data_IF_197422630106
#
_entry.id   IF_197422630106
#
_cell.length_a   1.000
_cell.length_b   1.000
_cell.length_c   1.000
_cell.angle_alpha   90.00
_cell.angle_beta   90.00
_cell.angle_gamma   90.00
#
_symmetry.space_group_name_H-M   'P 1'
#
loop_
_entity.id
_entity.type
_entity.pdbx_description
1 polymer ?
#
# COMPACT_ATOMS: atom_id res chain seq x y z
N UNK A 1 -1.92 -32.09 10.41
CA UNK A 1 -2.00 -30.85 11.13
C UNK A 1 -0.62 -29.77 10.54
N UNK A 2 -1.57 -28.67 9.99
CA UNK A 2 -1.23 -27.76 9.04
C UNK A 2 -0.95 -26.76 9.93
N UNK A 3 0.22 -26.52 10.66
CA UNK A 3 0.34 -25.28 11.28
C UNK A 3 0.53 -24.05 10.17
N UNK A 4 -0.61 -23.44 10.10
CA UNK A 4 -1.12 -22.16 9.69
C UNK A 4 -0.37 -21.40 10.33
N UNK A 5 0.74 -20.76 9.93
CA UNK A 5 2.11 -19.63 10.63
C UNK A 5 1.49 -18.52 10.55
N UNK A 6 1.12 -17.99 11.51
CA UNK A 6 -0.24 -16.71 11.25
C UNK A 6 0.65 -15.72 10.96
N UNK A 7 0.47 -15.03 10.07
CA UNK A 7 1.05 -14.10 9.58
C UNK A 7 1.11 -12.87 10.86
N UNK A 8 1.87 -12.24 11.14
CA UNK A 8 1.94 -11.01 11.98
C UNK A 8 1.56 -9.81 11.34
N UNK A 9 0.94 -9.04 11.62
CA UNK A 9 0.23 -7.67 11.06
C UNK A 9 0.51 -6.69 11.86
N UNK A 10 1.67 -6.63 12.59
CA UNK A 10 2.05 -5.57 13.22
C UNK A 10 1.38 -4.56 14.11
N UNK A 11 0.29 -5.18 14.46
CA UNK A 11 -0.97 -4.74 15.78
C UNK A 11 -1.90 -4.31 14.42
N UNK A 12 -2.07 -4.32 13.72
CA UNK A 12 -3.85 -4.32 12.53
C UNK A 12 -4.31 -6.23 12.40
N UNK A 13 -4.06 -6.80 13.28
CA UNK A 13 -4.60 -8.09 13.39
C UNK A 13 -6.06 -8.20 13.64
N UNK A 14 -6.57 -7.13 14.56
CA UNK A 14 -8.17 -7.20 14.99
C UNK A 14 -8.58 -6.64 14.08
N UNK A 15 -7.98 -5.56 13.14
CA UNK A 15 -8.68 -5.14 11.47
C UNK A 15 -8.63 -6.50 10.79
N UNK A 16 -7.57 -7.08 10.34
CA UNK A 16 -7.47 -7.68 9.27
C UNK A 16 -8.07 -9.21 9.65
N UNK A 17 -8.33 -9.17 11.09
CA UNK A 17 -9.14 -10.70 11.27
C UNK A 17 -10.70 -10.72 11.39
N UNK A 18 -11.23 -9.42 11.38
CA UNK A 18 -12.65 -8.71 11.05
C UNK A 18 -12.54 -8.80 9.60
N UNK A 19 -11.94 -8.03 8.48
CA UNK A 19 -12.18 -7.62 7.35
C UNK A 19 -11.61 -9.16 6.36
N UNK A 20 -10.39 -9.78 6.98
CA UNK A 20 -10.24 -11.14 6.21
C UNK A 20 -11.58 -12.28 6.11
N UNK A 21 -12.25 -12.07 6.88
CA UNK A 21 -13.68 -13.30 7.71
C UNK A 21 -14.85 -12.52 6.60
N UNK A 22 -15.12 -11.47 6.06
CA UNK A 22 -16.06 -11.27 4.93
C UNK A 22 -16.01 -11.95 3.94
N UNK A 23 -16.91 -12.02 3.07
CA UNK A 23 -17.53 -12.85 1.77
C UNK A 23 -16.61 -11.98 0.67
N UNK A 24 -17.00 -10.68 0.55
CA UNK A 24 -16.24 -9.56 -0.31
C UNK A 24 -14.48 -10.04 -0.27
N UNK A 25 -14.00 -10.13 0.84
CA UNK A 25 -12.14 -10.77 0.91
C UNK A 25 -12.51 -11.91 0.51
N UNK A 26 -13.21 -12.87 0.90
CA UNK A 26 -12.97 -13.88 0.09
C UNK A 26 -12.15 -14.12 -1.39
N UNK A 27 -13.34 -12.87 -1.77
CA UNK A 27 -13.82 -12.72 -3.51
C UNK A 27 -12.26 -12.41 -4.15
N UNK A 28 -11.92 -11.30 -3.39
CA UNK A 28 -10.90 -10.59 -3.27
C UNK A 28 -9.20 -11.41 -3.81
N UNK A 29 -9.46 -12.45 -2.73
CA UNK A 29 -8.30 -13.52 -2.14
C UNK A 29 -8.56 -13.98 -3.12
N UNK A 30 -9.53 -15.23 -3.69
CA UNK A 30 -9.30 -16.05 -4.97
C UNK A 30 -8.96 -15.33 -6.05
N UNK A 31 -10.08 -13.86 -6.70
CA UNK A 31 -9.29 -13.26 -8.11
C UNK A 31 -7.85 -13.01 -7.83
N UNK A 32 -7.56 -12.36 -6.77
CA UNK A 32 -5.74 -12.29 -6.71
C UNK A 32 -5.08 -13.84 -7.29
N UNK A 33 -5.16 -14.81 -6.41
CA UNK A 33 -4.89 -16.08 -6.91
C UNK A 33 -4.66 -16.56 -8.05
N UNK A 34 -5.73 -16.32 -8.73
CA UNK A 34 -5.87 -16.14 -10.47
C UNK A 34 -4.82 -15.34 -11.13
N UNK A 35 -5.25 -14.60 -11.01
CA UNK A 35 -4.18 -13.37 -11.22
C UNK A 35 -2.96 -13.37 -11.35
N UNK A 36 -2.00 -13.51 -10.34
CA UNK A 36 -1.10 -14.28 -9.90
C UNK A 36 -0.28 -15.41 -10.25
N UNK A 37 -1.00 -16.53 -10.82
CA UNK A 37 -1.21 -17.30 -11.63
C UNK A 37 -1.04 -16.88 -12.92
N UNK A 38 -1.41 -16.33 -13.49
CA UNK A 38 -1.59 -16.15 -14.93
C UNK A 38 -1.53 -14.91 -15.07
N UNK A 39 -0.94 -13.85 -14.54
CA UNK A 39 -0.25 -12.84 -14.77
C UNK A 39 0.67 -12.36 -14.57
N UNK A 40 1.97 -11.66 -14.50
CA UNK A 40 2.77 -11.02 -14.20
C UNK A 40 1.89 -10.07 -13.27
N UNK A 41 1.60 -9.68 -11.99
CA UNK A 41 1.06 -8.85 -10.79
C UNK A 41 2.32 -7.72 -9.93
N UNK A 42 2.71 -6.77 -9.63
CA UNK A 42 2.64 -6.02 -9.07
C UNK A 42 1.92 -5.50 -7.40
N UNK A 43 2.65 -5.11 -6.44
CA UNK A 43 4.09 -5.80 -6.18
C UNK A 43 4.01 -7.15 -5.87
N UNK A 44 5.16 -7.86 -5.61
CA UNK A 44 4.70 -9.59 -5.58
C UNK A 44 4.10 -9.70 -4.00
N UNK A 45 3.42 -10.70 -4.01
CA UNK A 45 2.54 -11.31 -3.19
C UNK A 45 3.17 -11.27 -1.49
N UNK A 46 4.14 -11.45 -1.73
CA UNK A 46 4.76 -11.48 0.33
C UNK A 46 4.71 -10.03 0.40
N UNK A 47 4.80 -8.87 -0.47
CA UNK A 47 4.38 -7.16 0.05
C UNK A 47 3.59 -6.27 -0.16
N UNK A 48 2.70 -6.97 -0.67
CA UNK A 48 1.27 -6.58 -0.80
C UNK A 48 0.76 -5.36 0.05
N UNK A 49 1.03 -6.00 1.59
CA UNK A 49 0.50 -5.09 2.71
C UNK A 49 1.84 -4.37 3.02
N UNK A 50 2.60 -4.23 2.92
CA UNK A 50 4.05 -3.92 3.33
C UNK A 50 3.89 -2.57 4.13
N UNK A 51 3.13 -1.24 3.98
CA UNK A 51 2.70 -0.42 4.87
C UNK A 51 1.93 -1.15 5.93
N UNK A 52 1.24 -1.65 6.48
CA UNK A 52 1.27 -2.42 7.35
C UNK A 52 1.75 -2.82 7.90
N UNK A 53 2.77 -3.86 7.22
CA UNK A 53 4.19 -4.35 8.32
C UNK A 53 5.03 -3.49 8.77
N UNK A 54 4.92 -1.92 7.96
CA UNK A 54 6.04 -0.88 8.62
C UNK A 54 5.31 -0.25 9.31
N UNK A 55 4.75 0.52 9.62
CA UNK A 55 3.52 1.27 10.24
C UNK A 55 2.65 0.82 11.00
N UNK A 56 3.06 0.11 12.77
CA UNK A 56 1.93 0.28 13.14
C UNK A 56 0.42 1.11 13.68
N UNK A 57 -0.07 0.56 13.93
CA UNK A 57 -1.42 1.47 13.66
C UNK A 57 -1.50 2.86 14.81
N UNK A 58 -1.08 2.37 16.13
CA UNK A 58 -0.85 3.35 16.78
C UNK A 58 0.28 4.15 16.85
N UNK A 59 1.12 3.97 15.92
CA UNK A 59 2.14 4.53 15.37
C UNK A 59 1.75 5.46 14.18
N UNK A 60 0.60 5.59 13.66
CA UNK A 60 0.25 6.04 11.96
C UNK A 60 0.23 7.75 12.74
N UNK A 61 0.87 8.63 12.18
CA UNK A 61 0.50 10.10 12.04
C UNK A 61 0.10 10.76 10.72
N UNK A 62 0.31 9.79 9.71
CA UNK A 62 -0.22 10.64 8.70
C UNK A 62 -0.41 9.31 7.60
N UNK A 63 -1.35 9.16 6.86
CA UNK A 63 -1.96 8.93 5.78
C UNK A 63 -1.91 9.53 4.48
N UNK A 64 -1.00 9.02 3.57
CA UNK A 64 -0.64 9.30 2.02
C UNK A 64 -1.23 7.99 1.29
N UNK A 65 -2.80 8.42 0.39
CA UNK A 65 -3.14 7.81 -0.28
C UNK A 65 -2.79 7.91 -1.77
N UNK A 66 -2.34 6.91 -2.21
CA UNK A 66 -1.67 6.38 -3.75
C UNK A 66 -3.35 6.34 -4.68
N UNK A 67 -2.80 6.06 -6.01
CA UNK A 67 -4.09 5.20 -6.77
C UNK A 67 -3.97 3.69 -6.88
N UNK A 68 -2.61 3.47 -7.65
CA UNK A 68 -2.29 2.06 -7.41
C UNK A 68 -0.73 1.76 -7.56
N UNK A 69 0.17 0.53 -7.98
CA UNK A 69 1.13 0.15 -7.95
C UNK A 69 1.51 0.71 -9.11
N UNK A 70 3.09 0.99 -8.62
CA UNK A 70 3.97 1.50 -10.49
C UNK A 70 3.71 0.14 -11.21
N UNK A 71 3.50 0.21 -12.40
CA UNK A 71 3.50 -0.84 -13.55
C UNK A 71 4.70 -1.44 -13.97
N UNK A 72 5.89 -0.95 -13.77
CA UNK A 72 6.96 -1.36 -14.68
C UNK A 72 7.85 -2.48 -13.55
N UNK A 73 8.58 -3.26 -14.07
CA UNK A 73 9.11 -4.06 -12.96
C UNK A 73 10.25 -3.70 -12.21
N UNK A 74 9.95 -3.79 -11.00
CA UNK A 74 10.86 -3.39 -10.06
C UNK A 74 10.86 -2.77 -9.18
N UNK A 75 9.68 -1.54 -9.54
CA UNK A 75 9.39 -0.58 -8.70
C UNK A 75 8.35 -0.26 -7.81
N UNK A 76 7.20 -1.00 -7.60
CA UNK A 76 6.06 -1.08 -6.60
C UNK A 76 6.80 -2.00 -5.43
N UNK A 77 7.04 -1.81 -4.61
CA UNK A 77 7.10 -2.10 -3.24
C UNK A 77 6.37 -2.21 -2.21
N UNK A 78 4.76 -2.33 -2.45
CA UNK A 78 3.89 -1.98 -1.28
C UNK A 78 4.10 -1.19 -0.18
N UNK A 79 4.20 0.03 -0.64
CA UNK A 79 3.84 1.16 -0.29
C UNK A 79 3.81 2.63 -1.23
N UNK A 80 2.61 3.33 -1.34
CA UNK A 80 2.10 4.99 -2.01
C UNK A 80 3.63 5.41 -2.67
N UNK A 81 3.96 5.75 -3.50
CA UNK A 81 4.72 6.26 -4.19
C UNK A 81 5.95 6.29 -4.28
N UNK A 82 6.36 4.54 -3.37
CA UNK A 82 8.05 4.66 -3.04
C UNK A 82 8.39 3.37 -3.97
N UNK A 83 9.90 3.46 -4.51
CA UNK A 83 10.83 3.19 -5.09
C UNK A 83 11.78 2.49 -4.32
N UNK A 84 11.86 0.94 -4.56
CA UNK A 84 13.09 0.58 -3.78
C UNK A 84 14.70 1.34 -4.66
N UNK A 85 15.55 1.39 -3.85
CA UNK A 85 17.08 1.82 -4.15
C UNK A 85 17.45 0.89 -4.65
N UNK A 86 18.38 0.88 -5.75
CA UNK A 86 18.75 2.62 -6.70
C UNK A 86 17.50 2.67 -7.63
N UNK A 87 16.39 2.57 -7.96
CA UNK A 87 15.56 3.18 -8.90
C UNK A 87 15.26 3.98 -8.71
N UNK A 88 15.14 5.08 -9.74
CA UNK A 88 15.24 6.50 -10.23
C UNK A 88 13.66 6.87 -9.56
N UNK A 89 13.68 8.06 -8.55
CA UNK A 89 12.14 8.54 -8.37
C UNK A 89 11.53 8.64 -9.20
N UNK A 90 9.61 8.39 -9.47
CA UNK A 90 9.02 8.65 -10.99
C UNK A 90 8.66 9.58 -10.46
N UNK A 91 7.73 10.41 -12.01
CA UNK A 91 7.25 12.10 -11.85
C UNK A 91 6.84 12.38 -10.58
N UNK A 92 5.86 11.70 -10.02
CA UNK A 92 4.95 11.97 -8.96
C UNK A 92 5.50 11.82 -7.68
N UNK A 93 6.67 11.35 -7.62
CA UNK A 93 7.32 11.43 -6.11
C UNK A 93 8.11 12.47 -6.31
N UNK A 94 8.99 12.73 -7.48
CA UNK A 94 9.67 14.02 -7.56
C UNK A 94 8.47 15.27 -7.52
N UNK A 95 7.66 15.12 -7.84
CA UNK A 95 6.88 16.55 -7.00
C UNK A 95 6.52 16.15 -6.08
N UNK A 96 6.46 15.44 -5.17
CA UNK A 96 6.17 15.10 -3.58
C UNK A 96 7.17 15.96 -2.80
N UNK A 97 8.56 15.62 -3.57
CA UNK A 97 9.80 15.80 -3.04
C UNK A 97 9.76 17.66 -3.30
N UNK A 98 9.69 18.19 -4.83
CA UNK A 98 9.90 19.74 -4.43
C UNK A 98 8.59 20.30 -3.56
N UNK A 99 7.32 20.05 -3.91
CA UNK A 99 6.70 20.63 -3.02
C UNK A 99 6.93 20.73 -1.34
N UNK A 100 8.01 19.52 -0.64
CA UNK A 100 8.24 19.41 0.34
C UNK A 100 9.50 20.95 0.58
N UNK A 101 10.33 20.92 -0.80
CA UNK A 101 11.12 21.48 -0.43
C UNK A 101 10.79 22.82 -0.51
N UNK A 102 9.76 23.42 -1.28
CA UNK A 102 9.16 24.46 -1.28
C UNK A 102 8.56 25.06 0.06
N UNK A 103 8.38 24.01 0.51
CA UNK A 103 7.81 24.22 1.84
C UNK A 103 8.77 24.93 3.12
N UNK A 104 9.28 24.09 2.99
CA UNK A 104 10.03 23.45 4.17
C UNK A 104 11.61 24.27 4.10
N UNK A 105 12.42 24.35 2.69
CA UNK A 105 13.75 25.02 2.54
C UNK A 105 14.49 23.85 2.90
N UNK A 106 13.67 22.31 2.82
CA UNK A 106 14.66 21.67 2.56
C UNK A 106 14.44 20.06 1.88
N UNK A 107 15.39 19.89 1.58
CA UNK A 107 15.33 18.57 0.60
C UNK A 107 14.86 17.21 1.52
N UNK A 108 14.54 16.19 1.07
CA UNK A 108 13.96 15.24 1.20
C UNK A 108 14.99 14.43 1.84
N UNK A 109 15.25 14.07 3.11
CA UNK A 109 16.68 12.97 3.48
C UNK A 109 16.39 11.49 3.58
N UNK A 110 15.43 11.07 2.18
CA UNK A 110 15.28 9.84 1.63
C UNK A 110 16.00 9.51 0.67
N UNK A 111 17.09 8.28 1.25
CA UNK A 111 17.66 8.00 -0.10
C UNK A 111 17.16 7.38 -1.65
N UNK A 112 17.27 7.87 -2.67
CA UNK A 112 16.72 7.95 -3.85
C UNK A 112 15.04 7.73 -3.69
N UNK A 113 14.45 7.01 -4.12
CA UNK A 113 12.80 7.06 -3.99
C UNK A 113 12.14 6.16 -2.83
N UNK A 114 13.10 5.18 -2.09
CA UNK A 114 13.02 4.37 -0.57
C UNK A 114 12.44 5.09 0.14
N UNK A 115 10.69 5.36 -0.08
CA UNK A 115 9.95 5.89 1.02
C UNK A 115 9.78 4.85 3.10
N UNK A 116 10.83 3.96 2.86
CA UNK A 116 10.66 3.33 4.08
C UNK A 116 10.83 3.64 5.44
N UNK A 117 11.66 4.92 5.33
CA UNK A 117 11.95 5.73 6.20
C UNK A 117 10.70 6.58 7.07
N UNK A 118 9.85 7.46 5.35
CA UNK A 118 8.45 8.12 6.33
C UNK A 118 7.48 6.36 6.87
N UNK A 119 7.55 5.59 6.23
CA UNK A 119 6.63 4.49 7.21
C UNK A 119 7.08 4.05 8.48
N UNK A 120 8.57 4.31 8.48
CA UNK A 120 8.92 3.86 9.87
C UNK A 120 8.86 4.89 10.95
N UNK A 121 8.63 5.96 10.60
CA UNK A 121 8.47 7.62 11.13
C UNK A 121 6.83 7.79 11.35
N UNK A 122 5.81 6.24 10.74
CA UNK A 122 4.61 6.87 11.24
C UNK A 122 3.59 7.05 9.77
N UNK A 123 4.43 7.32 8.76
CA UNK A 123 3.89 7.84 7.60
C UNK A 123 3.16 6.66 7.10
N UNK A 124 1.62 6.22 7.13
CA UNK A 124 0.97 5.01 6.55
C UNK A 124 0.67 5.26 4.88
N UNK A 125 1.45 4.47 3.95
CA UNK A 125 2.08 4.68 2.62
C UNK A 125 1.04 3.95 2.19
N UNK A 126 -0.90 4.26 1.73
CA UNK A 126 -1.17 3.06 1.26
C UNK A 126 -1.87 3.62 -0.40
N UNK A 127 -2.25 2.60 -1.08
CA UNK A 127 -2.70 2.77 -2.44
C UNK A 127 -4.42 2.23 -2.40
N UNK A 128 -4.90 2.92 -2.82
CA UNK A 128 -6.48 2.61 -3.08
C UNK A 128 -7.17 1.20 -3.69
N UNK A 129 -5.92 0.73 -4.56
CA UNK A 129 -5.35 -0.53 -5.33
C UNK A 129 -4.19 -1.20 -4.84
N UNK A 130 -4.41 -2.10 -3.95
CA UNK A 130 -2.76 -2.62 -3.55
C UNK A 130 -2.34 -3.34 -4.84
N UNK A 131 -2.73 -3.90 -5.79
CA UNK A 131 -2.07 -4.46 -6.70
C UNK A 131 -2.22 -3.81 -8.35
N UNK A 132 -1.95 -4.32 -9.44
CA UNK A 132 -1.67 -3.94 -10.40
C UNK A 132 -1.55 -5.13 -11.63
N UNK A 133 -2.02 -5.15 -12.45
CA UNK A 133 -1.28 -6.40 -13.87
C UNK A 133 -0.14 -5.33 -14.50
N UNK A 134 0.95 -5.99 -14.68
CA UNK A 134 2.17 -5.31 -15.27
C UNK A 134 1.72 -4.59 -16.49
N UNK A 135 2.04 -3.17 -16.77
CA UNK A 135 1.99 -2.72 -18.12
C UNK A 135 0.51 -1.79 -18.43
N UNK A 136 -0.34 -2.30 -17.48
CA UNK A 136 -1.69 -2.15 -16.98
C UNK A 136 -2.34 -1.15 -15.95
N UNK A 137 -1.96 -0.05 -15.96
CA UNK A 137 -2.70 0.73 -14.75
C UNK A 137 -4.01 0.97 -14.74
N UNK A 138 -4.67 0.98 -13.25
CA UNK A 138 -6.18 0.78 -12.62
C UNK A 138 -6.30 -0.65 -13.03
N UNK A 139 -5.76 -1.24 -13.33
CA UNK A 139 -6.17 -3.15 -13.64
C UNK A 139 -7.14 -4.07 -12.73
N UNK A 140 -6.77 -3.36 -11.60
CA UNK A 140 -7.24 -3.83 -10.51
C UNK A 140 -8.08 -3.18 -9.21
N UNK A 141 -8.35 -1.47 -10.06
CA UNK A 141 -9.18 -0.95 -9.12
C UNK A 141 -10.57 -1.09 -8.79
N UNK A 142 -11.06 -2.41 -9.73
CA UNK A 142 -13.02 -2.25 -9.26
C UNK A 142 -13.10 -3.47 -8.35
N UNK A 143 -11.40 -4.13 -8.20
CA UNK A 143 -11.99 -5.77 -7.51
C UNK A 143 -12.27 -5.29 -5.72
N UNK A 144 -11.88 -4.27 -5.40
CA UNK A 144 -12.16 -3.61 -3.81
C UNK A 144 -13.15 -2.59 -3.87
N UNK A 145 -13.87 -1.91 -4.98
CA UNK A 145 -14.66 -1.20 -4.76
C UNK A 145 -15.82 -0.98 -3.69
N UNK A 146 -16.65 -2.09 -3.26
CA UNK A 146 -16.99 -2.56 -2.03
C UNK A 146 -16.50 -2.09 -1.22
N UNK A 147 -15.52 -2.52 -0.73
CA UNK A 147 -14.70 -2.20 0.92
C UNK A 147 -14.25 -0.76 0.86
N UNK A 148 -13.76 0.20 -0.29
CA UNK A 148 -13.72 1.38 -0.30
C UNK A 148 -15.21 2.45 0.12
N UNK A 149 -16.01 2.48 0.34
CA UNK A 149 -17.55 2.40 0.94
C UNK A 149 -17.41 2.39 2.11
N UNK A 150 -16.88 1.18 2.58
CA UNK A 150 -17.10 1.10 4.05
C UNK A 150 -15.67 1.84 4.61
N UNK A 151 -14.61 1.56 4.42
CA UNK A 151 -13.43 2.52 5.17
C UNK A 151 -13.92 3.88 5.19
N UNK A 152 -14.83 4.42 3.82
CA UNK A 152 -15.30 5.70 4.33
C UNK A 152 -16.57 6.14 5.65
N UNK A 153 -16.95 4.96 5.46
CA UNK A 153 -18.23 5.15 6.96
C UNK A 153 -17.65 5.63 8.33
N UNK A 154 -16.20 4.81 8.30
CA UNK A 154 -15.49 4.64 9.32
C UNK A 154 -14.82 5.98 9.85
N UNK A 155 -14.49 6.88 8.48
CA UNK A 155 -13.71 8.23 8.82
C UNK A 155 -14.78 9.27 8.92
N UNK A 156 -15.93 9.08 9.17
CA UNK A 156 -16.96 9.99 9.62
C UNK A 156 -16.54 9.89 11.05
N UNK A 157 -16.56 9.37 12.05
CA UNK A 157 -16.64 9.35 13.21
C UNK A 157 -15.19 10.06 13.99
N UNK A 158 -14.14 10.26 13.08
CA UNK A 158 -12.58 10.80 13.87
C UNK A 158 -13.32 12.41 13.63
N UNK A 159 -14.07 13.07 14.27
CA UNK A 159 -14.54 14.22 14.72
C UNK A 159 -13.76 14.91 15.91
N UNK A 160 -12.06 15.47 15.50
CA UNK A 160 -11.26 16.15 16.52
C UNK A 160 -12.08 17.15 17.51
#
# INVERSE_FOLDING_TARGET
MNAAVSRSYNGWEPLFSEEFSKDYFKGIKAFLEREYAQKTVYPPKKIILNAFDLTAPQDVKVVILGQDPYINPGQAMGLAFSVPYPVPPPPSLLNIFREIKEETGRDSAVKGGDLTVWAKQGVLLLNTSLTVVRGVSNSHSNIGAVSYTHLRAHETTLHL
#
